data_IF_887646149655
#
_entry.id   IF_887646149655
#
_cell.length_a   1.000
_cell.length_b   1.000
_cell.length_c   1.000
_cell.angle_alpha   90.00
_cell.angle_beta   90.00
_cell.angle_gamma   90.00
#
_symmetry.space_group_name_H-M   'P 1'
#
loop_
_entity.id
_entity.type
_entity.pdbx_description
1 polymer ?
#
# COMPACT_ATOMS: atom_id res chain seq x y z
N UNK A 1 4.96 30.21 13.97
CA UNK A 1 6.37 30.95 13.27
C UNK A 1 6.24 29.80 12.06
N UNK A 2 6.33 30.51 10.72
CA UNK A 2 6.31 29.18 9.56
C UNK A 2 6.94 28.16 9.52
N UNK A 3 8.58 28.15 10.24
CA UNK A 3 9.43 26.76 10.63
C UNK A 3 8.93 25.26 10.79
N UNK A 4 7.63 25.93 12.11
CA UNK A 4 7.02 24.71 12.26
C UNK A 4 6.01 24.21 11.49
N UNK A 5 5.62 25.16 10.49
CA UNK A 5 4.52 24.30 9.19
C UNK A 5 5.50 23.72 8.17
N UNK A 6 6.91 24.38 8.23
CA UNK A 6 7.34 23.60 7.09
C UNK A 6 8.41 22.42 7.13
N UNK A 7 8.29 22.36 8.44
CA UNK A 7 8.77 20.97 9.34
C UNK A 7 7.70 20.28 9.24
N UNK A 8 6.67 20.04 9.15
CA UNK A 8 5.74 19.81 9.02
C UNK A 8 5.30 19.13 7.72
N UNK A 9 5.05 20.10 6.64
CA UNK A 9 5.23 19.71 5.61
C UNK A 9 6.14 18.69 4.84
N UNK A 10 7.53 19.23 4.98
CA UNK A 10 8.30 18.06 4.73
C UNK A 10 8.64 16.53 5.47
N UNK A 11 7.75 16.53 6.47
CA UNK A 11 7.49 15.43 6.98
C UNK A 11 6.47 14.50 6.28
N UNK A 12 5.37 15.27 6.00
CA UNK A 12 4.32 14.80 5.27
C UNK A 12 4.47 14.33 3.73
N UNK A 13 5.29 14.87 2.96
CA UNK A 13 5.84 14.67 1.97
C UNK A 13 6.81 13.63 2.39
N UNK A 14 7.32 13.40 2.90
CA UNK A 14 8.44 12.53 3.07
C UNK A 14 7.19 10.83 3.50
N UNK A 15 6.73 11.18 4.20
CA UNK A 15 5.68 10.21 4.60
C UNK A 15 4.95 9.38 3.22
N UNK A 16 4.11 10.28 2.39
CA UNK A 16 4.04 10.35 1.06
C UNK A 16 4.41 9.66 0.45
N UNK A 17 5.79 10.13 0.21
CA UNK A 17 7.11 9.39 -0.65
C UNK A 17 7.00 7.60 0.11
N UNK A 18 6.99 7.67 1.24
CA UNK A 18 7.47 6.56 2.05
C UNK A 18 6.38 5.43 1.25
N UNK A 19 4.93 5.75 1.78
CA UNK A 19 3.78 4.82 1.43
C UNK A 19 3.72 4.20 -0.27
N UNK A 20 4.18 5.55 -1.26
CA UNK A 20 3.90 5.29 -2.38
C UNK A 20 5.09 4.06 -3.41
N UNK A 21 6.28 4.30 -2.13
CA UNK A 21 7.23 2.97 -2.38
C UNK A 21 6.97 1.78 -1.68
N UNK A 22 6.29 1.86 -0.47
CA UNK A 22 5.40 0.68 0.23
C UNK A 22 4.54 -0.14 -0.96
N UNK A 23 3.67 0.88 -1.69
CA UNK A 23 2.81 0.37 -2.43
C UNK A 23 3.28 -0.17 -3.72
N UNK A 24 4.38 0.38 -4.30
CA UNK A 24 4.86 -0.20 -5.80
C UNK A 24 5.62 -1.39 -4.95
N UNK A 25 5.77 -1.49 -4.06
CA UNK A 25 6.80 -2.93 -3.33
C UNK A 25 6.21 -4.31 -3.31
N UNK A 26 4.56 -3.59 -2.26
CA UNK A 26 3.63 -4.30 -2.43
C UNK A 26 2.94 -5.59 -3.77
N UNK A 27 3.05 -4.34 -4.62
CA UNK A 27 2.26 -5.00 -6.11
C UNK A 27 3.54 -5.54 -6.60
N UNK A 28 4.05 -5.41 -6.57
CA UNK A 28 5.72 -6.39 -6.87
C UNK A 28 5.43 -7.69 -6.28
N UNK A 29 5.20 -7.74 -4.84
CA UNK A 29 4.90 -8.97 -4.03
C UNK A 29 3.39 -9.49 -4.83
N UNK A 30 2.30 -9.20 -4.69
CA UNK A 30 1.15 -9.59 -5.49
C UNK A 30 1.46 -10.12 -6.52
N UNK A 31 2.14 -9.59 -7.48
CA UNK A 31 2.73 -10.13 -8.99
C UNK A 31 3.85 -11.27 -9.04
N UNK A 32 4.99 -11.46 -7.64
CA UNK A 32 4.98 -12.53 -7.79
C UNK A 32 3.98 -14.16 -7.21
N UNK A 33 3.66 -12.99 -6.10
CA UNK A 33 2.48 -14.49 -5.98
C UNK A 33 1.95 -15.08 -6.44
N UNK A 34 0.99 -14.00 -7.89
CA UNK A 34 0.19 -14.59 -8.93
C UNK A 34 0.81 -15.21 -9.71
N UNK A 35 1.86 -15.02 -10.18
CA UNK A 35 3.12 -15.71 -11.46
C UNK A 35 3.37 -17.32 -10.52
N UNK A 36 3.70 -17.40 -9.12
CA UNK A 36 3.58 -18.87 -8.31
C UNK A 36 2.81 -19.26 -7.78
N UNK A 37 1.30 -19.04 -7.68
CA UNK A 37 0.13 -19.55 -7.93
C UNK A 37 0.43 -21.40 -8.15
N UNK A 38 0.78 -21.76 -9.37
CA UNK A 38 0.64 -22.73 -10.20
C UNK A 38 1.13 -24.21 -9.04
N UNK A 39 2.21 -23.38 -8.45
CA UNK A 39 3.21 -23.94 -7.82
C UNK A 39 2.89 -24.60 -6.46
N UNK A 40 1.58 -23.90 -5.73
CA UNK A 40 0.92 -25.01 -5.18
C UNK A 40 0.44 -26.42 -5.27
N UNK A 41 -0.20 -26.51 -6.94
CA UNK A 41 -0.83 -27.40 -7.23
C UNK A 41 0.26 -28.66 -8.26
N UNK A 42 1.61 -28.01 -8.54
CA UNK A 42 2.61 -28.90 -9.48
C UNK A 42 3.33 -29.79 -8.70
N UNK A 43 3.86 -30.92 -8.80
CA UNK A 43 3.45 -31.55 -10.09
C UNK A 43 1.71 -32.04 -9.86
N UNK A 44 0.91 -32.44 -10.77
CA UNK A 44 -0.39 -32.78 -10.96
C UNK A 44 -0.24 -34.28 -10.74
N UNK A 45 -0.70 -34.65 -9.98
CA UNK A 45 -1.38 -36.83 -9.67
C UNK A 45 -2.31 -36.76 -10.44
N UNK A 46 -1.31 -37.42 -11.39
CA UNK A 46 -2.18 -38.44 -12.28
C UNK A 46 -2.53 -39.96 -12.24
N UNK A 47 -3.16 -40.65 -12.91
CA UNK A 47 -3.28 -42.00 -13.14
C UNK A 47 -1.81 -42.78 -13.55
N UNK A 48 -0.65 -41.66 -14.49
CA UNK A 48 0.54 -42.36 -14.88
C UNK A 48 1.07 -41.82 -13.34
N UNK A 49 1.24 -40.93 -12.85
CA UNK A 49 2.41 -40.27 -12.03
C UNK A 49 1.92 -40.73 -10.26
N UNK A 50 1.07 -40.34 -9.68
CA UNK A 50 0.69 -41.34 -8.71
C UNK A 50 -1.23 -41.13 -8.31
N UNK A 51 -1.73 -42.49 -7.60
CA UNK A 51 -3.26 -42.58 -7.96
C UNK A 51 -3.42 -43.21 -6.83
N UNK A 52 -4.66 -43.19 -7.03
CA UNK A 52 -5.77 -43.61 -5.28
C UNK A 52 -5.69 -42.76 -4.36
N UNK A 53 -6.56 -43.32 -2.99
CA UNK A 53 -7.21 -42.87 -1.93
C UNK A 53 -5.99 -41.55 -1.27
N UNK A 54 -4.56 -42.20 -1.17
CA UNK A 54 -3.92 -41.28 -1.01
C UNK A 54 -3.34 -40.13 -1.37
N UNK A 55 -3.69 -40.24 -3.08
CA UNK A 55 -2.91 -39.43 -4.02
C UNK A 55 -4.10 -38.20 -3.68
N UNK A 56 -5.32 -38.87 -3.35
CA UNK A 56 -6.53 -37.94 -3.72
C UNK A 56 -6.81 -37.14 -2.48
N UNK A 57 -6.10 -37.78 -1.06
CA UNK A 57 -6.39 -37.39 0.37
C UNK A 57 -4.74 -35.95 0.29
N UNK A 58 -3.94 -36.46 -0.46
CA UNK A 58 -2.47 -35.43 -0.62
C UNK A 58 -3.31 -33.93 -1.48
N UNK A 59 -3.88 -34.28 -2.40
CA UNK A 59 -4.59 -32.87 -3.80
C UNK A 59 -5.95 -32.55 -2.90
N UNK A 60 -6.22 -33.00 -1.29
CA UNK A 60 -7.38 -32.28 -1.28
C UNK A 60 -6.69 -31.52 0.25
N UNK A 61 -5.74 -31.72 0.58
CA UNK A 61 -4.95 -31.04 1.68
C UNK A 61 -3.84 -30.28 0.47
N UNK A 62 -3.36 -30.09 -0.71
CA UNK A 62 -2.68 -29.27 -1.46
C UNK A 62 -3.98 -27.94 -1.83
N UNK A 63 -5.32 -28.29 -1.96
CA UNK A 63 -6.11 -27.63 -2.58
C UNK A 63 -6.87 -26.77 -1.59
N UNK A 64 -7.64 -27.16 -0.43
CA UNK A 64 -8.71 -26.97 0.16
C UNK A 64 -7.26 -26.01 1.40
N UNK A 65 -6.36 -26.66 1.73
CA UNK A 65 -5.23 -25.94 3.04
C UNK A 65 -4.87 -24.82 2.29
N UNK A 66 -3.37 -25.63 1.02
CA UNK A 66 -2.59 -24.32 0.88
C UNK A 66 -3.32 -23.29 -0.38
N UNK A 67 -3.47 -24.40 -1.06
CA UNK A 67 -3.80 -23.09 -2.91
C UNK A 67 -4.95 -22.40 -2.12
N UNK A 68 -5.73 -22.38 -1.33
CA UNK A 68 -7.08 -21.58 -0.61
C UNK A 68 -7.04 -20.40 -0.07
N UNK A 69 -5.72 -20.74 0.68
CA UNK A 69 -5.05 -19.80 1.77
C UNK A 69 -3.89 -18.41 0.96
N UNK A 70 -3.40 -19.72 -0.29
CA UNK A 70 -2.48 -18.86 -1.35
C UNK A 70 -3.37 -17.71 -2.08
N UNK A 71 -4.74 -18.33 -2.37
CA UNK A 71 -5.54 -17.17 -3.24
C UNK A 71 -6.11 -16.20 -2.73
N UNK A 72 -6.44 -16.64 -0.75
CA UNK A 72 -6.80 -15.57 -0.34
C UNK A 72 -5.73 -14.19 -0.09
N UNK A 73 -4.74 -14.68 0.05
CA UNK A 73 -3.77 -13.90 0.47
C UNK A 73 -3.39 -12.92 -0.82
N UNK A 74 -3.02 -13.40 -1.97
CA UNK A 74 -2.94 -12.74 -3.54
C UNK A 74 -3.95 -12.01 -4.24
N UNK A 75 -5.03 -12.40 -3.50
CA UNK A 75 -6.42 -11.90 -4.02
C UNK A 75 -6.92 -10.78 -3.00
N UNK A 76 -7.66 -11.10 -2.03
CA UNK A 76 -8.51 -10.58 -0.81
C UNK A 76 -7.64 -9.67 0.19
N UNK A 77 -6.65 -10.48 1.01
CA UNK A 77 -5.70 -9.47 1.96
C UNK A 77 -4.83 -8.17 0.66
N UNK A 78 -4.31 -8.14 -0.52
CA UNK A 78 -3.77 -7.30 -1.23
C UNK A 78 -4.85 -6.19 -1.16
N UNK A 79 -5.89 -6.84 -1.55
CA UNK A 79 -6.86 -5.83 -2.08
C UNK A 79 -6.90 -4.88 -0.93
N UNK A 80 -7.62 -5.42 0.08
CA UNK A 80 -7.66 -4.80 1.51
C UNK A 80 -6.69 -3.73 2.08
N UNK A 81 -5.58 -4.03 1.69
CA UNK A 81 -4.20 -3.13 1.95
C UNK A 81 -3.75 -2.75 0.99
N UNK A 82 -4.16 -2.54 -0.47
CA UNK A 82 -4.06 -1.62 -1.15
C UNK A 82 -5.12 -0.24 -0.98
N UNK A 83 -6.39 -1.24 -0.89
CA UNK A 83 -7.22 0.05 -0.37
C UNK A 83 -7.31 1.00 0.77
N UNK A 84 -6.51 0.19 1.76
CA UNK A 84 -6.45 0.99 3.27
C UNK A 84 -4.71 2.23 2.70
N UNK A 85 -3.76 2.00 1.63
CA UNK A 85 -2.67 2.35 1.13
C UNK A 85 -3.42 3.88 1.07
N UNK A 86 -3.92 3.36 -0.78
CA UNK A 86 -4.93 4.49 -1.68
C UNK A 86 -5.84 5.49 -0.66
N UNK A 87 -6.01 5.21 0.77
CA UNK A 87 -6.93 5.91 1.17
C UNK A 87 -6.04 6.78 2.06
N UNK A 88 -5.20 6.50 2.63
CA UNK A 88 -4.02 7.17 3.24
C UNK A 88 -3.02 7.93 2.48
N UNK A 89 -2.96 7.72 1.31
CA UNK A 89 -1.91 8.66 0.37
C UNK A 89 -3.04 9.88 0.17
N UNK A 90 -4.25 9.41 -0.49
CA UNK A 90 -5.38 10.56 -0.32
C UNK A 90 -5.62 11.15 0.70
N UNK A 91 -5.66 10.88 2.31
CA UNK A 91 -5.77 12.09 3.36
C UNK A 91 -4.30 12.49 3.70
N UNK A 92 -2.89 12.12 3.25
CA UNK A 92 -1.32 12.80 3.26
C UNK A 92 -1.66 13.74 2.01
N UNK A 93 -2.11 13.97 0.97
CA UNK A 93 -2.12 14.74 -0.21
C UNK A 93 -3.45 16.16 0.50
N UNK A 94 -4.71 15.61 1.27
CA UNK A 94 -5.46 16.70 1.73
C UNK A 94 -4.82 17.17 3.03
N UNK A 95 -3.52 17.00 3.92
CA UNK A 95 -3.16 17.23 5.01
C UNK A 95 -2.21 18.24 4.53
N UNK A 96 -1.54 17.65 3.54
CA UNK A 96 0.33 18.40 2.49
C UNK A 96 -0.66 20.03 1.71
N UNK A 97 -2.09 20.10 1.43
CA UNK A 97 -2.60 21.17 0.76
C UNK A 97 -3.24 22.12 1.74
N UNK A 98 -3.64 21.85 2.77
CA UNK A 98 -4.14 22.39 3.96
C UNK A 98 -2.80 22.59 4.63
N UNK A 99 -1.72 22.34 4.43
CA UNK A 99 -0.68 22.84 5.68
C UNK A 99 0.11 23.66 4.55
N UNK A 100 -0.10 23.92 3.41
CA UNK A 100 0.72 24.96 1.90
C UNK A 100 -0.48 25.90 2.26
N UNK A 101 -1.92 25.79 2.08
CA UNK A 101 -2.46 26.72 2.44
C UNK A 101 -2.41 27.77 3.64
N UNK A 102 -1.97 27.01 5.09
CA UNK A 102 -1.87 27.93 6.53
C UNK A 102 -0.50 28.85 6.71
N UNK A 103 0.73 28.13 5.41
CA UNK A 103 1.31 28.64 5.56
C UNK A 103 1.77 29.91 4.38
N UNK A 104 0.82 29.89 3.65
CA UNK A 104 0.23 30.87 2.34
C UNK A 104 -0.35 32.13 3.53
N UNK A 105 -1.37 31.73 4.06
CA UNK A 105 -1.98 32.22 5.02
C UNK A 105 -0.96 33.59 5.82
N UNK A 106 0.08 32.83 6.95
CA UNK A 106 1.08 33.41 7.76
C UNK A 106 1.25 34.29 6.75
N UNK A 107 2.12 33.69 5.98
CA UNK A 107 3.23 34.57 4.79
C UNK A 107 2.05 36.05 4.91
N UNK A 108 1.10 36.02 4.25
CA UNK A 108 0.36 37.11 3.62
C UNK A 108 0.31 38.02 4.75
N UNK A 109 -0.18 37.47 6.19
CA UNK A 109 -0.39 38.48 7.25
C UNK A 109 0.53 38.81 7.95
N UNK A 110 2.23 38.03 7.80
CA UNK A 110 3.43 39.11 7.94
C UNK A 110 3.85 40.08 7.16
N UNK A 111 3.43 39.93 5.89
CA UNK A 111 3.84 40.94 4.67
C UNK A 111 3.06 42.36 5.13
N UNK A 112 1.42 42.18 5.29
CA UNK A 112 0.21 43.31 5.83
C UNK A 112 0.90 44.07 6.90
N UNK A 113 1.43 43.15 7.96
CA UNK A 113 1.99 43.33 9.31
C UNK A 113 3.32 44.67 9.06
N UNK A 114 4.23 43.95 8.04
CA UNK A 114 5.37 44.74 8.01
C UNK A 114 5.16 46.08 6.92
N UNK A 115 4.29 46.09 6.15
CA UNK A 115 3.91 46.98 5.56
C UNK A 115 3.17 48.41 6.49
N UNK A 116 1.94 48.13 7.15
CA UNK A 116 1.59 48.61 8.42
C UNK A 116 2.29 49.22 9.43
N UNK A 117 3.57 48.87 9.45
CA UNK A 117 4.46 49.07 10.48
C UNK A 117 5.71 49.96 9.70
N UNK A 118 5.72 50.39 8.92
CA UNK A 118 6.63 50.82 7.73
C UNK A 118 5.99 52.01 7.00
N UNK A 119 4.46 52.51 7.41
CA UNK A 119 3.83 53.96 7.17
C UNK A 119 3.38 54.15 8.42
#
# INVERSE_FOLDING_TARGET
MPGYYYALLAKKKDDLQRLTSCQSSLQGKQSEFNANEPKCLEPELTATTWQGTHADKFDEIRESGIHTSYVDISGSQFSIVFSAISTRISELHAEIASIEQTIANILAEQERQRQAKAN
#
